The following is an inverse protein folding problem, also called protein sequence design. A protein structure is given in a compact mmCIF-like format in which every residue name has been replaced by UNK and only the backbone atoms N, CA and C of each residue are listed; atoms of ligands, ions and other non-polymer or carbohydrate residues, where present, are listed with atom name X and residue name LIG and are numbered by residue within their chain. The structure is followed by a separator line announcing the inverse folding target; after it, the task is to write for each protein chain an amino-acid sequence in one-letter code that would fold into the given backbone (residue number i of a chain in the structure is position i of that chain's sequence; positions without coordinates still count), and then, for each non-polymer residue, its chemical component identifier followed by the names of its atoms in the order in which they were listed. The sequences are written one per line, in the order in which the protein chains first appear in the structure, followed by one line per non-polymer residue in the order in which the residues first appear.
data_IF_456033137437
#
_entry.id   IF_456033137437
#
_cell.length_a   1.000
_cell.length_b   1.000
_cell.length_c   1.000
_cell.angle_alpha   90.00
_cell.angle_beta   90.00
_cell.angle_gamma   90.00
#
_symmetry.space_group_name_H-M   'P 1'
#
loop_
_entity.id
_entity.type
_entity.pdbx_description
1 polymer ?
#
# COMPACT_ATOMS: atom_id res chain seq x y z
N UNK A 1 -21.03 15.74 -1.58
CA UNK A 1 -19.63 14.71 -1.79
C UNK A 1 -18.26 15.86 -2.44
N UNK A 2 -17.77 16.15 -1.52
CA UNK A 2 -16.80 17.37 -2.08
C UNK A 2 -15.35 16.78 -1.94
N UNK A 3 -14.59 17.23 -2.93
CA UNK A 3 -13.05 16.38 -3.28
C UNK A 3 -12.13 17.61 -2.39
N UNK A 4 -11.06 16.44 -2.50
CA UNK A 4 -9.55 17.51 -1.65
C UNK A 4 -8.36 17.90 -2.33
N UNK A 5 -8.00 16.47 -2.69
CA UNK A 5 -6.91 16.24 -3.14
C UNK A 5 -6.61 14.86 -3.38
N UNK A 6 -5.88 14.11 -4.38
CA UNK A 6 -5.31 13.20 -4.51
C UNK A 6 -4.11 12.99 -3.34
N UNK A 7 -4.07 11.95 -2.39
CA UNK A 7 -3.74 11.76 -1.16
C UNK A 7 -2.70 10.19 -2.13
N UNK A 8 -1.49 9.97 -1.24
CA UNK A 8 -0.95 8.54 -1.41
C UNK A 8 0.07 8.37 0.02
N UNK A 9 0.53 7.41 0.15
CA UNK A 9 1.23 6.38 1.28
C UNK A 9 1.87 5.36 0.42
N UNK A 10 3.20 5.82 0.86
CA UNK A 10 4.45 5.16 0.64
C UNK A 10 5.44 4.46 1.10
N UNK A 11 5.44 3.21 1.19
CA UNK A 11 6.35 1.97 1.97
C UNK A 11 7.74 1.58 1.01
N UNK A 12 8.96 1.39 1.69
CA UNK A 12 10.06 0.97 0.57
C UNK A 12 10.71 0.13 1.64
N UNK A 13 10.56 -1.28 1.02
CA UNK A 13 11.23 -2.42 1.96
C UNK A 13 12.24 -3.08 1.35
N UNK A 14 13.63 -3.07 2.28
CA UNK A 14 15.02 -3.47 1.84
C UNK A 14 15.16 -5.04 1.11
N UNK A 15 16.58 -5.07 0.87
CA UNK A 15 17.04 -6.01 -0.14
C UNK A 15 16.62 -7.51 0.88
N UNK A 16 17.11 -7.92 2.02
CA UNK A 16 16.72 -8.81 2.77
C UNK A 16 15.02 -9.37 2.09
N UNK A 17 14.31 -8.41 2.86
CA UNK A 17 13.02 -9.15 1.99
C UNK A 17 12.57 -9.21 0.66
N UNK A 18 13.42 -8.29 0.27
CA UNK A 18 12.93 -9.10 -1.73
C UNK A 18 13.64 -10.00 -2.13
N UNK A 19 14.68 -10.59 -1.69
CA UNK A 19 15.54 -11.58 -1.64
C UNK A 19 14.94 -12.82 -1.46
N UNK A 20 14.32 -12.67 0.00
CA UNK A 20 13.34 -13.85 0.58
C UNK A 20 11.88 -14.15 -0.32
N UNK A 21 11.22 -12.94 -0.82
CA UNK A 21 10.34 -13.59 -1.63
C UNK A 21 10.90 -13.73 -2.89
N UNK A 22 12.28 -13.48 -3.55
CA UNK A 22 12.51 -13.68 -5.02
C UNK A 22 12.98 -15.07 -4.75
N UNK A 23 13.72 -15.76 -3.44
CA UNK A 23 13.86 -17.28 -3.35
C UNK A 23 12.68 -17.82 -2.95
N UNK A 24 11.72 -17.26 -2.57
CA UNK A 24 10.48 -18.24 -1.76
C UNK A 24 9.58 -18.48 -3.32
N UNK A 25 9.26 -17.73 -4.07
CA UNK A 25 8.81 -17.61 -5.10
C UNK A 25 9.14 -18.95 -6.52
N UNK A 26 10.46 -18.99 -6.11
CA UNK A 26 11.01 -19.98 -7.11
C UNK A 26 10.60 -21.40 -6.54
N UNK A 27 10.30 -21.29 -5.57
CA UNK A 27 9.80 -22.88 -5.04
C UNK A 27 8.28 -22.92 -4.45
N UNK A 28 7.91 -22.11 -4.99
CA UNK A 28 6.58 -21.99 -4.27
C UNK A 28 5.30 -21.99 -5.34
N UNK A 29 5.59 -22.99 -6.45
CA UNK A 29 4.21 -23.80 -7.18
C UNK A 29 3.76 -24.57 -6.16
N UNK A 30 2.39 -24.51 -5.27
CA UNK A 30 1.71 -24.92 -4.62
C UNK A 30 1.28 -25.43 -2.97
N UNK A 31 1.58 -24.20 -2.41
CA UNK A 31 0.71 -23.68 -1.36
C UNK A 31 1.15 -21.96 -0.30
N UNK A 32 -0.06 -21.39 0.24
CA UNK A 32 -0.07 -20.25 1.17
C UNK A 32 1.40 -20.63 2.38
N UNK A 33 2.50 -19.75 1.91
CA UNK A 33 3.20 -19.69 2.42
C UNK A 33 3.30 -18.50 3.78
N UNK A 34 2.78 -18.40 4.54
CA UNK A 34 2.15 -17.37 5.60
C UNK A 34 3.77 -16.06 5.85
N UNK A 35 4.81 -16.61 5.90
CA UNK A 35 5.90 -15.91 6.28
C UNK A 35 5.96 -14.40 5.45
N UNK A 36 6.21 -14.97 3.83
CA UNK A 36 5.93 -13.92 3.37
C UNK A 36 4.95 -12.91 2.67
N UNK A 37 3.89 -13.85 2.76
CA UNK A 37 2.56 -13.19 2.80
C UNK A 37 2.36 -11.30 4.00
N UNK A 38 2.50 -12.09 5.18
CA UNK A 38 2.97 -11.02 6.47
C UNK A 38 3.74 -9.89 6.29
N UNK A 39 5.29 -9.77 5.34
CA UNK A 39 5.53 -8.93 5.46
C UNK A 39 4.73 -7.86 3.97
N UNK A 40 4.53 -8.43 3.20
CA UNK A 40 3.70 -7.59 2.15
C UNK A 40 2.68 -6.90 2.75
N UNK A 41 1.30 -8.25 3.46
CA UNK A 41 0.41 -7.25 3.86
C UNK A 41 0.98 -5.69 5.10
N UNK A 42 1.95 -6.04 5.67
CA UNK A 42 2.40 -5.08 6.53
C UNK A 42 2.52 -3.87 5.59
N UNK A 43 3.55 -3.81 4.61
CA UNK A 43 4.47 -3.10 3.85
C UNK A 43 2.39 -2.17 3.35
N UNK A 44 1.67 -3.08 2.95
CA UNK A 44 0.75 -2.58 2.42
C UNK A 44 -0.32 -1.89 3.43
N UNK A 45 -0.40 -2.14 4.40
CA UNK A 45 -1.38 -1.81 5.56
C UNK A 45 -0.29 -0.28 6.17
N UNK A 46 1.16 -0.32 6.26
CA UNK A 46 1.50 0.55 6.61
C UNK A 46 1.37 2.08 5.39
N UNK A 47 1.56 1.61 4.18
CA UNK A 47 1.18 2.27 2.93
C UNK A 47 0.15 3.19 3.00
N UNK A 48 -1.17 1.95 3.28
CA UNK A 48 -2.71 2.93 3.60
C UNK A 48 -2.39 3.40 4.88
N UNK A 49 -2.19 3.27 5.83
CA UNK A 49 -2.27 4.07 7.40
C UNK A 49 -1.68 5.56 6.90
N UNK A 50 -0.65 5.57 6.22
CA UNK A 50 0.15 6.96 6.15
C UNK A 50 -0.74 7.58 5.21
N UNK A 51 -1.77 6.97 4.36
CA UNK A 51 -2.66 7.85 3.36
C UNK A 51 -3.78 8.35 3.81
N UNK A 52 -4.07 7.50 4.73
CA UNK A 52 -5.42 7.99 5.86
C UNK A 52 -4.75 8.78 6.41
N UNK A 53 -3.97 8.73 7.11
CA UNK A 53 -3.24 10.09 7.94
C UNK A 53 -2.90 11.32 7.05
N UNK A 54 -2.58 11.34 6.12
CA UNK A 54 -2.70 12.53 5.28
C UNK A 54 -3.92 12.83 4.82
N UNK A 55 -4.73 11.59 4.12
CA UNK A 55 -6.48 12.11 4.10
C UNK A 55 -6.86 13.10 5.86
N UNK A 56 -6.95 12.33 6.82
CA UNK A 56 -7.23 12.98 7.74
C UNK A 56 -6.36 14.60 8.04
N UNK A 57 -5.22 14.74 7.67
CA UNK A 57 -4.70 16.22 7.76
C UNK A 57 -5.55 17.26 6.92
N UNK A 58 -6.20 16.51 5.94
CA UNK A 58 -7.39 17.70 4.97
C UNK A 58 -8.64 17.72 5.34
N UNK A 59 -8.81 16.97 6.85
CA UNK A 59 -10.61 16.95 7.13
C UNK A 59 -11.46 16.30 6.40
N UNK A 60 -10.67 15.44 5.33
CA UNK A 60 -11.00 14.38 4.59
C UNK A 60 -11.56 13.00 5.75
N UNK A 61 -13.04 12.43 5.35
CA UNK A 61 -13.70 11.43 6.26
C UNK A 61 -13.77 10.07 4.86
N UNK A 62 -13.25 10.32 3.68
CA UNK A 62 -13.48 9.00 3.26
C UNK A 62 -12.27 9.30 2.16
N UNK A 63 -11.46 8.20 1.66
CA UNK A 63 -10.66 7.94 0.85
C UNK A 63 -11.36 6.95 -0.62
N UNK A 64 -11.42 7.24 -1.49
CA UNK A 64 -12.33 6.66 -3.01
C UNK A 64 -11.16 6.42 -4.06
N UNK A 65 -11.62 5.94 -4.95
CA UNK A 65 -10.52 5.43 -6.01
C UNK A 65 -8.98 5.19 -5.99
N UNK A 66 -9.10 4.11 -4.39
CA UNK A 66 -7.90 3.68 -3.97
C UNK A 66 -7.48 2.97 -5.02
N UNK A 67 -5.92 2.97 -5.20
CA UNK A 67 -5.45 2.05 -5.91
C UNK A 67 -3.88 1.52 -5.10
N UNK A 68 -3.32 0.56 -5.75
CA UNK A 68 -2.09 -0.19 -4.64
C UNK A 68 -1.09 -0.74 -5.90
N UNK A 69 0.01 0.21 -5.90
CA UNK A 69 0.99 -0.60 -6.69
C UNK A 69 2.03 -0.95 -6.01
N UNK A 70 2.90 -2.08 -6.47
CA UNK A 70 4.07 -2.41 -6.01
C UNK A 70 5.02 -2.39 -7.30
N UNK A 71 6.38 -1.89 -6.71
CA UNK A 71 7.35 -1.49 -7.65
C UNK A 71 8.82 -2.11 -7.19
N UNK A 72 9.01 -2.66 -7.89
CA UNK A 72 10.68 -3.17 -7.70
C UNK A 72 12.09 -2.29 -8.02
N UNK A 73 12.37 -1.77 -7.32
CA UNK A 73 13.63 -0.31 -7.17
C UNK A 73 15.10 -1.32 -7.12
N UNK A 74 16.13 -0.31 -7.47
CA UNK A 74 16.94 -0.46 -7.08
C UNK A 74 18.15 -1.42 -8.77
N UNK A 75 19.37 -1.20 -8.76
CA UNK A 75 20.22 -1.64 -10.02
C UNK A 75 20.11 -3.70 -9.52
N UNK A 76 19.92 -3.39 -8.32
CA UNK A 76 19.87 -5.16 -8.20
C UNK A 76 18.28 -5.78 -7.85
N UNK A 77 17.38 -5.22 -8.25
CA UNK A 77 16.12 -5.52 -7.79
C UNK A 77 16.03 -5.83 -6.22
N UNK A 78 16.88 -4.81 -5.68
CA UNK A 78 16.47 -5.25 -4.10
C UNK A 78 15.66 -4.49 -2.88
N UNK A 79 14.96 -3.72 -4.03
CA UNK A 79 14.06 -2.80 -2.99
C UNK A 79 12.23 -2.79 -3.72
N UNK A 80 11.22 -3.45 -2.78
CA UNK A 80 9.86 -3.49 -3.01
C UNK A 80 9.53 -1.92 -2.54
N UNK A 81 9.15 -1.27 -3.03
CA UNK A 81 8.24 0.39 -3.18
C UNK A 81 6.46 -0.59 -3.04
N UNK A 82 5.90 -0.21 -2.35
CA UNK A 82 4.24 -0.32 -2.31
C UNK A 82 4.05 1.29 -1.84
N UNK A 83 2.76 1.50 -3.00
CA UNK A 83 2.20 3.02 -2.69
C UNK A 83 1.21 2.66 -2.71
N UNK A 84 0.17 3.61 -1.99
CA UNK A 84 -1.41 3.64 -1.96
C UNK A 84 -1.33 4.83 -2.07
N UNK A 85 -2.14 5.16 -3.54
CA UNK A 85 -2.67 6.48 -3.64
C UNK A 85 -4.38 6.30 -4.00
N UNK A 86 -5.20 7.29 -3.72
CA UNK A 86 -6.45 7.56 -3.60
C UNK A 86 -7.26 9.18 -3.32
N UNK A 87 -8.26 9.16 -3.56
CA UNK A 87 -9.14 10.56 -3.85
C UNK A 87 -9.60 11.05 -2.27
N UNK A 88 -9.25 11.52 -1.43
CA UNK A 88 -9.71 12.05 -0.23
C UNK A 88 -11.09 13.23 -0.41
N UNK A 89 -11.75 12.66 0.61
CA UNK A 89 -13.28 13.77 0.19
C UNK A 89 -13.75 13.81 1.61
N UNK A 90 -14.86 14.40 1.43
CA UNK A 90 -16.07 14.40 2.82
C UNK A 90 -17.42 14.47 1.59
N UNK A 91 -17.83 12.82 2.64
CA UNK A 91 -19.40 12.79 1.93
C UNK A 91 -20.02 12.76 3.18
N UNK A 92 -21.32 13.08 3.05
CA UNK A 92 -22.60 13.56 3.86
C UNK A 92 -23.30 12.40 3.76
N UNK A 93 -24.09 12.41 5.22
CA UNK A 93 -25.05 10.88 5.08
C UNK A 93 -26.33 11.90 4.38
N UNK A 94 -27.05 10.74 4.16
CA UNK A 94 -28.42 11.15 3.52
C UNK A 94 -29.20 10.80 4.12
N UNK A 95 -30.17 11.10 5.64
CA UNK A 95 -30.76 10.63 6.23
C UNK A 95 -31.80 10.57 4.75
N UNK A 96 -32.79 9.32 4.91
CA UNK A 96 -33.57 9.04 4.21
C UNK A 96 -35.30 8.84 5.23
#
# INVERSE_FOLDING_TARGET
MSTKKIVFGEVITGVNFVKDIGAGLRNFFGGRSQGYEDELINAREEAIREMESRAADLGANAIIGVDIDYEVLGADNGMLMVTASGTAVIVETQDY
#
